data_IF_411877939529
#
_entry.id   IF_411877939529
#
_cell.length_a   1.000
_cell.length_b   1.000
_cell.length_c   1.000
_cell.angle_alpha   90.00
_cell.angle_beta   90.00
_cell.angle_gamma   90.00
#
_symmetry.space_group_name_H-M   'P 1'
#
loop_
_entity.id
_entity.type
_entity.pdbx_description
1 polymer ?
#
# COMPACT_ATOMS: atom_id res chain seq x y z
N UNK A 1 -2.10 8.44 17.41
CA UNK A 1 -3.25 8.80 16.19
C UNK A 1 -2.85 8.05 15.27
N UNK A 2 -3.87 7.48 14.63
CA UNK A 2 -4.44 6.19 13.88
C UNK A 2 -4.03 6.67 12.53
N UNK A 3 -3.42 7.94 12.01
CA UNK A 3 -2.73 8.29 10.91
C UNK A 3 -1.72 8.58 10.61
N UNK A 4 -0.63 8.33 12.37
CA UNK A 4 0.53 8.11 11.98
C UNK A 4 0.97 6.54 12.36
N UNK A 5 -0.07 5.92 12.12
CA UNK A 5 0.04 3.62 12.35
C UNK A 5 0.78 3.53 11.02
N UNK A 6 1.80 2.94 11.20
CA UNK A 6 3.30 2.17 10.94
C UNK A 6 2.27 0.46 10.77
N UNK A 7 1.08 0.10 10.78
CA UNK A 7 0.78 -1.37 10.55
C UNK A 7 0.03 -1.36 9.03
N UNK A 8 0.24 -2.38 8.35
CA UNK A 8 0.02 -2.24 6.80
C UNK A 8 -0.83 -3.41 6.75
N UNK A 9 -1.01 -3.82 7.70
CA UNK A 9 -2.13 -5.30 7.25
C UNK A 9 -1.44 -6.36 7.03
N UNK A 10 -1.89 -7.58 7.26
CA UNK A 10 -1.16 -9.10 7.16
C UNK A 10 -1.56 -9.88 6.28
N UNK A 11 -2.78 -9.84 5.63
CA UNK A 11 -3.46 -10.48 4.70
C UNK A 11 -4.52 -9.00 3.89
N UNK A 12 -5.40 -9.85 2.47
CA UNK A 12 -6.05 -8.78 1.79
C UNK A 12 -7.48 -8.14 2.96
N UNK A 13 -7.93 -8.59 3.69
CA UNK A 13 -9.13 -8.48 4.37
C UNK A 13 -8.23 -7.44 5.41
N UNK A 14 -7.28 -7.54 6.21
CA UNK A 14 -6.57 -6.71 7.12
C UNK A 14 -6.11 -5.73 6.48
N UNK A 15 -6.05 -5.39 5.45
CA UNK A 15 -5.33 -4.39 4.79
C UNK A 15 -6.52 -3.42 4.23
N UNK A 16 -7.94 -4.12 4.13
CA UNK A 16 -9.08 -3.62 3.20
C UNK A 16 -9.94 -3.24 4.50
N UNK A 17 -9.61 -3.58 5.82
CA UNK A 17 -10.27 -3.11 7.03
C UNK A 17 -9.43 -2.07 7.39
N UNK A 18 -8.21 -2.07 7.28
CA UNK A 18 -7.47 -0.70 7.53
C UNK A 18 -7.72 0.19 6.58
N UNK A 19 -7.99 0.25 5.85
CA UNK A 19 -8.51 1.14 4.64
C UNK A 19 -9.44 1.51 5.11
N UNK A 20 -10.78 1.30 5.21
CA UNK A 20 -11.97 1.71 5.67
C UNK A 20 -11.61 2.49 6.87
N UNK A 21 -11.06 1.79 7.88
CA UNK A 21 -11.20 2.94 9.08
C UNK A 21 -10.01 4.18 8.91
N UNK A 22 -9.16 4.18 7.54
CA UNK A 22 -8.14 5.02 7.70
C UNK A 22 -8.88 6.35 6.60
N UNK A 23 -10.31 5.52 5.80
CA UNK A 23 -10.42 6.38 5.23
C UNK A 23 -12.28 7.63 6.05
N UNK A 24 -12.43 6.95 7.46
CA UNK A 24 -13.09 7.68 8.43
C UNK A 24 -12.24 8.98 8.78
N UNK A 25 -10.89 8.32 8.75
CA UNK A 25 -10.38 9.73 9.61
C UNK A 25 -9.76 10.76 8.28
N UNK A 26 -9.66 10.08 7.28
CA UNK A 26 -9.79 11.27 6.02
C UNK A 26 -11.19 12.39 6.00
N UNK A 27 -12.25 11.18 5.83
CA UNK A 27 -13.29 12.36 5.89
C UNK A 27 -13.68 13.16 7.30
N UNK A 28 -12.75 12.98 8.88
CA UNK A 28 -12.92 13.69 9.44
C UNK A 28 -12.14 15.04 9.29
N UNK A 29 -10.62 14.93 9.05
CA UNK A 29 -9.45 15.54 8.46
C UNK A 29 -10.36 16.60 7.80
N UNK A 30 -10.95 16.27 6.71
CA UNK A 30 -11.82 17.00 5.99
C UNK A 30 -12.63 17.72 6.48
N UNK A 31 -13.91 17.25 7.19
CA UNK A 31 -14.59 18.06 8.21
C UNK A 31 -14.17 19.63 8.75
N UNK A 32 -12.60 19.01 9.40
CA UNK A 32 -12.45 19.92 10.39
C UNK A 32 -11.53 21.38 9.49
N UNK A 33 -11.34 20.89 8.05
CA UNK A 33 -10.73 21.74 7.49
C UNK A 33 -11.23 23.39 7.32
N UNK A 34 -12.64 23.44 6.88
CA UNK A 34 -13.80 24.70 7.06
C UNK A 34 -13.28 25.35 8.33
N UNK A 35 -13.19 24.79 9.71
CA UNK A 35 -12.91 25.02 10.62
C UNK A 35 -11.81 26.14 11.13
N UNK A 36 -10.34 25.20 10.70
CA UNK A 36 -9.07 25.72 10.47
C UNK A 36 -8.60 26.73 9.44
N UNK A 37 -9.73 26.76 8.50
CA UNK A 37 -9.86 27.97 7.35
C UNK A 37 -10.13 29.32 7.79
N UNK A 38 -11.31 29.25 8.65
CA UNK A 38 -11.68 30.06 9.51
C UNK A 38 -11.11 30.83 10.24
N UNK A 39 -10.67 29.74 11.31
CA UNK A 39 -9.91 30.62 12.19
C UNK A 39 -8.22 31.34 12.13
N UNK A 40 -8.04 30.69 10.62
CA UNK A 40 -6.87 31.38 10.37
C UNK A 40 -7.05 32.37 9.57
N UNK A 41 -8.59 32.15 9.07
CA UNK A 41 -8.95 33.91 8.50
C UNK A 41 -9.22 35.08 9.68
N UNK A 42 -9.90 34.51 10.29
CA UNK A 42 -9.77 35.87 11.27
C UNK A 42 -8.70 36.41 11.93
N UNK A 43 -7.90 34.78 12.52
CA UNK A 43 -6.16 35.69 12.72
C UNK A 43 -5.51 36.30 11.96
N UNK A 44 -5.89 36.42 10.34
CA UNK A 44 -5.35 37.28 9.72
C UNK A 44 -5.70 38.63 9.08
N UNK A 45 -6.91 38.80 9.57
CA UNK A 45 -7.56 39.71 9.63
C UNK A 45 -7.67 40.57 11.06
N UNK A 46 -6.93 39.96 12.38
CA UNK A 46 -6.68 40.76 13.05
C UNK A 46 -5.39 41.31 13.49
N UNK A 47 -4.37 40.66 12.38
CA UNK A 47 -3.27 41.36 11.97
C UNK A 47 -3.65 42.21 11.22
N UNK A 48 -4.13 42.41 10.02
CA UNK A 48 -4.35 43.47 9.36
C UNK A 48 -4.67 44.62 10.21
N UNK A 49 -5.32 44.44 10.96
CA UNK A 49 -6.11 45.55 11.91
C UNK A 49 -5.08 45.84 12.76
N UNK A 50 -3.72 45.68 12.71
CA UNK A 50 -3.05 45.51 14.02
C UNK A 50 -2.97 45.66 15.16
N UNK A 51 -4.03 44.37 15.46
CA UNK A 51 -4.41 44.05 16.90
C UNK A 51 -2.72 43.77 18.03
N UNK A 52 -3.60 44.34 19.09
CA UNK A 52 -2.34 44.47 20.22
C UNK A 52 -1.59 43.71 20.51
N UNK A 53 -2.27 42.10 20.18
CA UNK A 53 -1.26 40.69 20.38
C UNK A 53 -1.12 40.24 19.22
N UNK A 54 -1.04 41.47 18.13
CA UNK A 54 -0.06 40.58 16.84
C UNK A 54 0.62 39.73 17.09
N UNK A 55 2.19 40.03 17.43
CA UNK A 55 3.27 38.86 17.71
C UNK A 55 2.82 37.15 18.15
N UNK A 56 1.91 37.36 19.06
CA UNK A 56 1.31 36.35 19.58
C UNK A 56 0.35 35.54 18.63
N UNK A 57 -0.36 36.51 17.91
CA UNK A 57 -1.77 35.85 17.14
C UNK A 57 -1.03 35.26 15.88
N UNK A 58 0.35 35.73 15.23
CA UNK A 58 1.02 35.40 13.85
C UNK A 58 2.08 34.26 14.31
N UNK A 59 2.30 33.95 15.85
CA UNK A 59 3.10 32.72 16.30
C UNK A 59 2.12 31.39 16.10
N UNK A 60 1.15 31.83 16.86
CA UNK A 60 -0.08 30.71 16.98
C UNK A 60 -0.77 30.02 15.24
N UNK A 61 -1.16 31.52 14.96
CA UNK A 61 -1.28 31.17 13.32
C UNK A 61 -0.29 30.25 12.28
N UNK A 62 1.13 30.62 12.30
CA UNK A 62 2.07 29.50 12.01
C UNK A 62 1.68 28.17 12.29
N UNK A 63 2.11 28.45 13.73
CA UNK A 63 2.00 26.79 14.43
C UNK A 63 0.94 26.01 13.89
N UNK A 64 -0.37 26.77 13.97
CA UNK A 64 -1.75 25.96 13.24
C UNK A 64 -1.37 25.52 12.21
N UNK A 65 -0.97 26.22 11.53
CA UNK A 65 -0.88 25.78 9.80
C UNK A 65 0.10 24.57 9.92
N UNK A 66 1.29 25.05 10.23
CA UNK A 66 1.92 24.09 10.14
C UNK A 66 2.12 22.29 10.49
N UNK A 67 1.09 22.49 11.46
CA UNK A 67 0.48 21.11 12.10
C UNK A 67 -0.23 20.95 11.40
N UNK A 68 -1.17 21.35 11.09
CA UNK A 68 -2.78 21.31 10.07
C UNK A 68 -2.31 20.34 8.66
N UNK A 69 -1.32 21.43 8.20
CA UNK A 69 -0.38 20.90 7.12
C UNK A 69 0.74 19.27 7.17
N UNK A 70 1.13 19.26 8.04
CA UNK A 70 1.91 17.70 8.68
C UNK A 70 0.97 16.79 8.74
N UNK A 71 -0.33 17.04 9.62
CA UNK A 71 -1.55 16.19 9.48
C UNK A 71 -1.56 15.58 8.33
N UNK A 72 -2.41 16.20 7.58
CA UNK A 72 -2.67 16.46 6.05
C UNK A 72 -1.94 15.52 5.38
N UNK A 73 -0.82 15.61 5.56
CA UNK A 73 0.91 15.18 4.60
C UNK A 73 0.85 13.85 5.09
N UNK A 74 0.57 13.31 6.56
CA UNK A 74 0.54 11.97 7.29
C UNK A 74 -0.37 11.53 6.98
N UNK A 75 -1.32 12.01 6.64
CA UNK A 75 -2.62 11.44 6.37
C UNK A 75 -2.74 10.69 4.85
N UNK A 76 -1.92 11.26 4.04
CA UNK A 76 -2.19 11.06 2.50
C UNK A 76 -1.28 10.07 2.06
N UNK A 77 0.14 10.53 3.23
CA UNK A 77 1.57 8.36 3.31
C UNK A 77 0.44 7.83 3.41
N UNK A 78 -0.22 7.97 4.73
CA UNK A 78 -0.58 6.61 5.34
C UNK A 78 -1.92 5.74 4.31
N UNK A 79 -2.67 7.00 3.56
CA UNK A 79 -2.90 6.09 2.56
C UNK A 79 -2.47 5.75 1.32
N UNK A 80 -1.39 6.14 0.61
CA UNK A 80 -0.76 5.73 -0.04
C UNK A 80 0.24 4.17 0.42
N UNK A 81 0.61 4.22 1.65
CA UNK A 81 1.36 2.80 2.19
C UNK A 81 -0.18 1.72 2.48
N UNK A 82 -0.92 2.09 2.39
CA UNK A 82 -2.31 1.10 2.67
C UNK A 82 -2.97 0.89 1.03
N UNK A 83 -2.31 1.62 0.45
CA UNK A 83 -3.26 1.69 -1.48
C UNK A 83 -1.91 0.36 -2.20
N UNK A 84 -0.44 0.62 -1.68
CA UNK A 84 0.48 -0.30 -1.89
C UNK A 84 0.53 -1.34 -1.25
N UNK A 85 0.34 -1.39 -0.01
CA UNK A 85 -0.39 -3.08 0.56
C UNK A 85 -1.54 -3.83 0.12
N UNK A 86 -2.48 -2.89 -0.06
CA UNK A 86 -3.60 -3.75 -0.69
C UNK A 86 -3.05 -4.02 -2.21
N UNK A 87 -2.33 -3.49 -3.21
CA UNK A 87 -2.52 -3.64 -4.33
C UNK A 87 -1.32 -5.06 -4.24
N UNK A 88 -0.23 -5.06 -3.17
CA UNK A 88 0.62 -6.57 -2.90
C UNK A 88 -0.01 -7.37 -2.60
N UNK A 89 -1.17 -7.41 -1.60
CA UNK A 89 -1.70 -8.23 -1.47
C UNK A 89 -2.65 -9.07 -2.33
N UNK A 90 -3.36 -8.44 -3.03
CA UNK A 90 -3.97 -8.76 -4.41
C UNK A 90 -3.32 -9.29 -4.94
N UNK A 91 -2.57 -9.37 -5.63
CA UNK A 91 -1.47 -9.90 -6.56
C UNK A 91 -1.15 -10.95 -5.94
N UNK A 92 -0.57 -11.64 -4.71
CA UNK A 92 -0.28 -12.76 -3.93
C UNK A 92 -1.61 -13.56 -3.73
N UNK A 93 -2.59 -12.78 -3.57
CA UNK A 93 -3.79 -13.37 -3.67
C UNK A 93 -4.58 -14.09 -5.33
N UNK A 94 -4.25 -13.20 -6.51
CA UNK A 94 -4.50 -13.45 -7.69
C UNK A 94 -3.71 -14.52 -8.21
N UNK A 95 -1.98 -14.40 -8.04
CA UNK A 95 -1.15 -15.07 -8.17
C UNK A 95 -1.36 -16.75 -7.83
N UNK A 96 -1.38 -16.73 -6.80
CA UNK A 96 -2.04 -18.04 -5.46
C UNK A 96 -3.24 -18.82 -6.32
N UNK A 97 -3.62 -18.17 -6.61
CA UNK A 97 -5.55 -18.74 -7.70
C UNK A 97 -4.90 -19.22 -8.94
N UNK A 98 -4.31 -18.28 -9.50
CA UNK A 98 -4.01 -18.59 -10.60
C UNK A 98 -2.87 -19.70 -10.96
N UNK A 99 -1.84 -19.83 -9.75
CA UNK A 99 -1.25 -21.31 -9.36
C UNK A 99 -1.68 -22.65 -8.99
N UNK A 100 -2.97 -22.46 -8.64
CA UNK A 100 -3.97 -23.37 -8.26
C UNK A 100 -4.70 -24.18 -9.47
N UNK A 101 -5.26 -23.07 -10.36
CA UNK A 101 -5.21 -23.53 -11.39
C UNK A 101 -4.76 -24.02 -12.48
N UNK A 102 -3.61 -23.91 -12.82
CA UNK A 102 -2.42 -24.28 -13.77
C UNK A 102 -2.31 -25.97 -12.97
N UNK A 103 -2.06 -26.29 -11.48
CA UNK A 103 -1.83 -27.47 -10.97
C UNK A 103 -3.17 -28.48 -11.49
N UNK A 104 -4.52 -27.66 -11.13
CA UNK A 104 -5.65 -28.17 -11.74
C UNK A 104 -5.75 -29.06 -13.06
N UNK A 105 -5.36 -28.25 -13.86
CA UNK A 105 -5.38 -28.35 -15.35
C UNK A 105 -3.79 -29.36 -16.50
N UNK A 106 -3.12 -28.90 -15.07
CA UNK A 106 -1.80 -29.91 -15.78
C UNK A 106 -1.64 -31.55 -15.78
N UNK A 107 -2.66 -32.05 -14.88
CA UNK A 107 -2.87 -33.86 -15.06
C UNK A 107 -3.89 -33.76 -16.42
N UNK A 108 -4.61 -32.80 -16.71
CA UNK A 108 -5.67 -33.08 -17.87
C UNK A 108 -4.73 -33.30 -19.01
N UNK A 109 -4.08 -32.13 -19.22
CA UNK A 109 -3.14 -31.86 -20.52
C UNK A 109 -2.12 -32.89 -20.61
N UNK A 110 -1.54 -33.40 -19.28
CA UNK A 110 -0.89 -34.74 -19.56
C UNK A 110 -1.57 -36.35 -19.92
N UNK A 111 -2.64 -36.40 -19.72
CA UNK A 111 -3.32 -37.39 -19.84
C UNK A 111 -2.89 -38.38 -21.34
N UNK A 112 -2.80 -39.52 -21.36
CA UNK A 112 -2.40 -40.10 -22.23
C UNK A 112 -4.02 -41.23 -23.05
N UNK A 113 -4.20 -41.14 -22.50
CA UNK A 113 -5.55 -41.48 -23.06
C UNK A 113 -6.42 -41.24 -24.11
N UNK A 114 -5.95 -41.84 -25.77
CA UNK A 114 -6.75 -41.61 -26.59
C UNK A 114 -8.33 -41.89 -26.98
N UNK A 115 -8.79 -42.58 -26.01
CA UNK A 115 -9.65 -43.31 -26.98
C UNK A 115 -9.85 -44.60 -27.03
N UNK A 116 -10.61 -45.41 -26.98
CA UNK A 116 -10.43 -47.15 -27.70
C UNK A 116 -11.38 -47.02 -28.82
N UNK A 117 -12.47 -46.44 -29.40
CA UNK A 117 -13.11 -46.17 -30.50
C UNK A 117 -13.09 -45.15 -30.97
N UNK A 118 -13.65 -44.63 -31.85
CA UNK A 118 -14.24 -43.28 -32.45
C UNK A 118 -15.07 -42.56 -31.72
N UNK A 119 -16.13 -43.14 -31.01
CA UNK A 119 -16.90 -42.54 -30.23
C UNK A 119 -16.09 -41.88 -28.92
N UNK A 120 -15.45 -42.38 -28.34
CA UNK A 120 -14.59 -42.12 -26.82
C UNK A 120 -13.38 -40.88 -27.66
N UNK A 121 -13.02 -41.20 -29.13
CA UNK A 121 -11.68 -40.56 -29.26
C UNK A 121 -12.27 -39.20 -29.13
N UNK A 122 -13.66 -39.12 -30.41
CA UNK A 122 -14.75 -37.67 -31.15
C UNK A 122 -14.61 -36.88 -29.21
N UNK A 123 -14.70 -37.84 -28.43
CA UNK A 123 -15.40 -37.28 -26.86
C UNK A 123 -14.14 -36.63 -26.65
N UNK A 124 -13.12 -36.93 -26.01
CA UNK A 124 -11.80 -36.75 -25.85
C UNK A 124 -10.99 -35.47 -26.72
N UNK A 125 -11.31 -35.18 -28.02
CA UNK A 125 -11.06 -34.08 -28.91
C UNK A 125 -11.83 -32.92 -28.50
N UNK A 126 -13.18 -32.67 -28.60
CA UNK A 126 -14.42 -31.71 -28.00
C UNK A 126 -13.58 -31.44 -26.43
N UNK A 127 -13.04 -32.17 -25.28
CA UNK A 127 -12.96 -32.10 -24.19
C UNK A 127 -10.98 -31.31 -24.35
N UNK A 128 -10.54 -31.62 -25.11
CA UNK A 128 -9.44 -31.14 -25.30
C UNK A 128 -9.22 -29.80 -26.14
N UNK A 129 -10.23 -29.34 -26.89
CA UNK A 129 -10.30 -27.99 -27.64
C UNK A 129 -11.35 -26.76 -26.69
N UNK A 130 -12.05 -27.52 -25.67
CA UNK A 130 -12.57 -26.75 -24.56
C UNK A 130 -11.50 -26.79 -23.32
N UNK A 131 -10.70 -26.98 -22.98
CA UNK A 131 -9.58 -26.72 -22.32
C UNK A 131 -8.19 -26.01 -22.71
N UNK A 132 -8.03 -26.07 -24.50
CA UNK A 132 -7.44 -24.84 -25.14
C UNK A 132 -8.24 -23.54 -24.83
N UNK A 133 -9.13 -23.70 -24.72
CA UNK A 133 -10.26 -22.40 -25.01
C UNK A 133 -10.08 -21.92 -23.83
N UNK A 134 -10.04 -23.18 -22.79
CA UNK A 134 -9.88 -22.01 -21.40
C UNK A 134 -8.47 -22.03 -20.95
N UNK A 135 -7.39 -22.02 -21.43
CA UNK A 135 -6.25 -21.84 -21.44
C UNK A 135 -5.58 -20.54 -21.98
N UNK A 136 -6.35 -20.40 -23.06
CA UNK A 136 -6.35 -18.93 -24.26
C UNK A 136 -7.14 -18.14 -23.15
N UNK A 137 -8.16 -18.19 -22.81
CA UNK A 137 -9.04 -17.22 -21.79
C UNK A 137 -8.49 -16.76 -20.17
N UNK A 138 -7.70 -17.69 -19.77
CA UNK A 138 -6.79 -17.96 -18.68
C UNK A 138 -4.95 -17.03 -18.87
N UNK A 139 -5.32 -16.75 -20.33
CA UNK A 139 -3.92 -16.09 -20.82
C UNK A 139 -4.53 -14.67 -20.31
N UNK A 140 -5.71 -14.14 -20.44
CA UNK A 140 -5.33 -12.93 -19.87
C UNK A 140 -5.17 -12.50 -18.70
N UNK A 141 -5.76 -13.78 -17.67
CA UNK A 141 -5.28 -13.65 -16.04
C UNK A 141 -3.73 -13.22 -15.66
N UNK A 142 -2.60 -13.69 -16.70
CA UNK A 142 -1.59 -14.29 -17.20
C UNK A 142 -0.73 -12.96 -17.15
N UNK A 143 -2.00 -12.14 -17.95
CA UNK A 143 -0.99 -10.50 -18.46
C UNK A 143 -1.40 -9.81 -17.75
N UNK A 144 -2.55 -9.79 -16.76
CA UNK A 144 -2.92 -8.93 -16.16
C UNK A 144 -2.00 -8.93 -14.61
N UNK A 145 -1.70 -10.13 -14.47
CA UNK A 145 -1.10 -10.40 -12.99
C UNK A 145 0.42 -10.22 -13.84
N UNK A 146 0.76 -9.96 -14.60
CA UNK A 146 2.27 -9.33 -15.64
C UNK A 146 2.37 -7.63 -14.94
N UNK A 147 0.97 -7.30 -15.59
CA UNK A 147 0.91 -5.57 -15.34
C UNK A 147 0.86 -5.02 -14.22
N UNK A 148 0.10 -6.23 -13.19
CA UNK A 148 -0.22 -5.84 -11.59
C UNK A 148 1.09 -5.70 -10.81
N UNK A 149 1.90 -6.73 -11.48
CA UNK A 149 3.21 -6.86 -10.76
C UNK A 149 4.45 -5.73 -11.31
N UNK A 150 4.40 -5.13 -12.19
CA UNK A 150 4.88 -4.23 -13.00
C UNK A 150 4.70 -3.00 -12.02
N UNK A 151 3.29 -3.00 -11.87
CA UNK A 151 2.71 -1.82 -10.94
C UNK A 151 2.82 -1.81 -9.68
N UNK A 152 2.72 -2.77 -8.88
CA UNK A 152 3.20 -3.07 -7.43
C UNK A 152 4.93 -2.72 -7.23
N UNK A 153 4.61 -1.39 -6.35
CA UNK A 153 5.49 -0.33 -5.33
C UNK A 153 5.91 -1.32 -4.51
N UNK A 154 7.75 -1.71 -4.81
CA UNK A 154 7.68 -2.37 -4.10
C UNK A 154 7.86 -1.93 -2.73
N UNK A 155 6.84 -2.79 -1.65
CA UNK A 155 7.41 -2.65 -0.19
C UNK A 155 8.62 -3.83 0.03
N UNK A 156 9.84 -3.19 -0.23
CA UNK A 156 11.16 -3.72 0.24
C UNK A 156 10.89 -4.75 1.63
N UNK A 157 10.49 -6.02 1.23
CA UNK A 157 10.77 -7.36 2.41
C UNK A 157 12.63 -6.57 3.36
N UNK A 158 12.19 -6.14 3.95
CA UNK A 158 13.58 -5.81 4.70
C UNK A 158 14.91 -6.64 4.33
N UNK A 159 15.82 -6.14 3.58
CA UNK A 159 17.09 -7.38 2.95
C UNK A 159 17.95 -7.91 3.96
N UNK A 160 17.93 -9.00 4.36
CA UNK A 160 18.51 -9.83 5.30
C UNK A 160 19.69 -10.20 4.76
N UNK A 161 20.64 -9.74 5.35
CA UNK A 161 22.18 -9.63 4.66
C UNK A 161 23.05 -11.20 5.54
N UNK A 162 23.93 -11.48 5.22
CA UNK A 162 24.90 -12.96 5.38
C UNK A 162 24.68 -12.65 7.07
N UNK A 163 24.31 -12.08 7.71
CA UNK A 163 24.86 -11.99 9.18
C UNK A 163 23.01 -11.76 9.77
N UNK A 164 22.18 -11.62 9.54
CA UNK A 164 20.68 -11.69 10.03
C UNK A 164 20.45 -10.27 10.16
N UNK A 165 20.98 -9.68 9.80
CA UNK A 165 20.54 -8.36 9.60
C UNK A 165 19.90 -7.48 8.50
N UNK A 166 18.51 -6.74 9.02
CA UNK A 166 17.48 -6.38 8.08
C UNK A 166 17.80 -4.85 7.85
N UNK A 167 18.04 -5.07 6.45
CA UNK A 167 18.07 -3.37 6.01
C UNK A 167 16.63 -2.81 5.25
N UNK A 168 16.28 -1.88 5.29
CA UNK A 168 15.43 -1.01 4.69
C UNK A 168 15.56 -0.03 3.71
N UNK A 169 15.03 0.55 2.70
CA UNK A 169 15.41 2.04 1.67
C UNK A 169 14.07 2.37 2.74
N UNK A 170 14.87 3.93 2.75
CA UNK A 170 13.84 5.28 3.11
C UNK A 170 13.21 5.82 2.29
N UNK A 171 11.93 5.72 2.39
CA UNK A 171 11.05 5.80 0.93
C UNK A 171 10.34 7.66 1.37
N UNK A 172 11.40 7.98 2.60
CA UNK A 172 10.69 9.45 2.29
C UNK A 172 11.94 10.37 3.33
N UNK A 173 11.77 11.56 2.72
CA UNK A 173 12.96 12.48 3.95
C UNK A 173 12.03 12.44 5.41
N UNK A 174 13.33 12.20 6.26
CA UNK A 174 12.29 12.22 7.80
C UNK A 174 13.39 13.00 8.39
N UNK A 175 12.88 13.95 9.54
CA UNK A 175 14.04 14.77 10.51
C UNK A 175 13.13 14.75 11.53
N UNK A 176 13.57 14.25 12.18
CA UNK A 176 13.42 14.12 13.95
C UNK A 176 14.28 15.44 14.90
N UNK A 177 13.73 16.52 15.47
CA UNK A 177 14.33 17.51 15.74
C UNK A 177 13.90 16.76 17.77
N UNK A 178 14.97 15.33 18.13
CA UNK A 178 15.27 15.10 19.57
C UNK A 178 16.53 15.61 19.75
N UNK A 179 16.91 15.26 21.22
CA UNK A 179 18.79 15.59 21.33
C UNK A 179 19.49 15.15 20.77
N UNK A 180 19.12 13.98 19.69
CA UNK A 180 20.34 13.38 18.76
C UNK A 180 20.09 13.78 17.16
N UNK A 181 19.52 14.95 17.04
CA UNK A 181 19.44 15.05 15.61
C UNK A 181 19.06 14.02 14.74
N UNK A 182 18.09 13.55 14.31
CA UNK A 182 18.52 12.27 12.97
C UNK A 182 17.90 12.85 12.22
N UNK A 183 18.48 12.09 10.51
CA UNK A 183 17.37 12.76 9.72
C UNK A 183 18.10 11.63 8.47
N UNK A 184 16.77 11.32 7.82
CA UNK A 184 17.23 10.60 6.55
C UNK A 184 16.87 11.42 5.88
N UNK A 185 17.24 10.98 4.78
CA UNK A 185 16.77 11.00 2.93
C UNK A 185 16.20 10.02 1.97
N UNK A 186 15.65 10.14 1.48
CA UNK A 186 14.87 9.48 0.40
C UNK A 186 15.96 8.83 -0.37
N UNK A 187 15.73 7.07 -0.39
CA UNK A 187 16.93 6.40 -0.67
C UNK A 187 17.55 5.78 -0.09
N UNK A 188 17.97 6.72 1.47
CA UNK A 188 19.05 5.87 2.06
C UNK A 188 18.78 4.33 3.02
N UNK A 189 19.85 3.27 3.06
CA UNK A 189 19.43 2.43 3.49
C UNK A 189 19.96 2.12 4.93
N UNK A 190 18.79 1.91 5.76
CA UNK A 190 19.03 2.01 6.51
C UNK A 190 19.17 0.27 7.60
N UNK A 191 19.81 -0.08 8.61
CA UNK A 191 19.37 -0.98 9.46
C UNK A 191 18.31 -0.62 10.28
N UNK A 192 17.87 -2.18 10.59
CA UNK A 192 16.65 -2.07 11.64
C UNK A 192 17.02 -2.83 13.03
N UNK A 193 17.23 -2.12 13.79
CA UNK A 193 17.72 -2.31 15.44
C UNK A 193 16.28 -3.18 15.75
N UNK A 194 16.30 -4.52 15.91
CA UNK A 194 15.56 -5.48 16.73
C UNK A 194 15.69 -5.44 18.32
N UNK A 195 14.82 -5.13 19.19
CA UNK A 195 14.66 -4.89 19.97
C UNK A 195 15.03 -6.07 21.64
N UNK A 196 15.02 -6.57 20.51
CA UNK A 196 15.59 -8.78 21.34
C UNK A 196 16.91 -8.68 21.17
N UNK A 197 17.96 -8.09 20.86
CA UNK A 197 19.48 -8.15 20.79
C UNK A 197 20.30 -7.56 21.83
N UNK A 198 19.63 -7.35 23.13
CA UNK A 198 20.78 -7.34 23.89
C UNK A 198 21.42 -8.50 24.76
#
# INVERSE_FOLDING_TARGET
PIAASTNRGRDLIGVQNLIKKHQAVLAEINNHENRIRAVCQVAEEMLLEGHFASDEIRRRLQGLSERWQQLKDKALQRKQDLEDSLQAHQYFADANEAESWMKEKEPIVGSQDFGRDEDSAEALLKKHEALVADLEAFGNTILSLREQAQSCRQQETPVIDHAGKEFVMALYDYTEKSPREVSMKKGDVLSLLNSNNK
#
